data_IF_659154732282
#
_entry.id   IF_659154732282
#
_cell.length_a   1.000
_cell.length_b   1.000
_cell.length_c   1.000
_cell.angle_alpha   90.00
_cell.angle_beta   90.00
_cell.angle_gamma   90.00
#
_symmetry.space_group_name_H-M   'P 1'
#
loop_
_entity.id
_entity.type
_entity.pdbx_description
1 polymer ?
#
# COMPACT_ATOMS: atom_id res chain seq x y z
N UNK A 1 16.36 3.62 17.22
CA UNK A 1 16.48 2.30 16.51
C UNK A 1 15.87 2.70 14.76
N UNK A 2 17.07 2.57 14.20
CA UNK A 2 16.97 3.78 12.91
C UNK A 2 16.01 2.79 11.44
N UNK A 3 16.19 1.59 12.06
CA UNK A 3 15.44 0.88 10.75
C UNK A 3 13.52 0.82 11.39
N UNK A 4 13.09 1.17 12.62
CA UNK A 4 12.16 0.95 13.07
C UNK A 4 12.04 2.31 12.57
N UNK A 5 12.26 3.68 12.75
CA UNK A 5 11.92 4.83 11.52
C UNK A 5 11.67 4.74 10.10
N UNK A 6 12.54 4.23 9.59
CA UNK A 6 13.02 4.02 8.20
C UNK A 6 11.36 3.04 7.57
N UNK A 7 11.14 1.75 8.27
CA UNK A 7 10.16 1.16 8.27
C UNK A 7 8.25 1.42 8.39
N UNK A 8 8.46 2.83 9.42
CA UNK A 8 7.47 3.31 9.76
C UNK A 8 7.21 4.09 8.48
N UNK A 9 8.08 5.00 8.38
CA UNK A 9 7.78 5.66 7.57
C UNK A 9 7.46 5.09 5.60
N UNK A 10 7.91 4.36 5.90
CA UNK A 10 7.88 3.22 4.07
C UNK A 10 6.28 2.99 4.53
N UNK A 11 5.83 2.47 5.76
CA UNK A 11 4.86 1.90 5.58
C UNK A 11 3.40 3.24 5.91
N UNK A 12 4.05 4.38 6.43
CA UNK A 12 3.38 5.52 6.61
C UNK A 12 3.21 5.87 5.23
N UNK A 13 3.94 5.82 4.29
CA UNK A 13 4.22 6.48 2.99
C UNK A 13 3.48 5.81 1.89
N UNK A 14 3.72 4.51 1.97
CA UNK A 14 2.75 3.08 1.37
C UNK A 14 1.12 3.16 1.64
N UNK A 15 0.78 3.28 2.33
CA UNK A 15 -0.85 3.48 2.88
C UNK A 15 -0.89 4.97 2.74
N UNK A 16 -0.41 6.11 3.00
CA UNK A 16 -1.00 7.25 2.51
C UNK A 16 -1.28 7.33 0.83
N UNK A 17 -0.22 7.26 0.44
CA UNK A 17 -0.27 6.53 -1.54
C UNK A 17 -1.25 5.74 -1.69
N UNK A 18 -1.39 4.71 -0.84
CA UNK A 18 -2.80 3.90 -1.56
C UNK A 18 -4.07 4.34 -0.75
N UNK A 19 -4.41 5.06 0.00
CA UNK A 19 -5.60 5.95 0.57
C UNK A 19 -5.92 6.88 -0.89
N UNK A 20 -4.94 7.82 -0.84
CA UNK A 20 -4.63 8.65 -1.87
C UNK A 20 -4.99 8.73 -2.82
N UNK A 21 -5.10 7.14 -3.07
CA UNK A 21 -4.98 6.56 -4.86
C UNK A 21 -6.64 6.59 -5.02
N UNK A 22 -7.00 5.43 -3.67
CA UNK A 22 -8.31 5.12 -3.29
C UNK A 22 -9.22 6.50 -3.41
N UNK A 23 -9.05 7.34 -2.86
CA UNK A 23 -9.91 8.56 -3.11
C UNK A 23 -9.93 9.22 -4.49
N UNK A 24 -8.65 9.71 -5.03
CA UNK A 24 -8.78 9.73 -6.75
C UNK A 24 -9.23 8.83 -7.28
N UNK A 25 -9.45 7.34 -7.28
CA UNK A 25 -9.81 6.65 -8.33
C UNK A 25 -11.35 6.46 -8.13
N UNK A 26 -11.93 6.72 -7.11
CA UNK A 26 -13.70 6.86 -6.48
C UNK A 26 -13.62 8.05 -7.19
N UNK A 27 -13.57 9.35 -7.05
CA UNK A 27 -13.96 10.46 -7.60
C UNK A 27 -13.43 10.67 -9.47
N UNK A 28 -12.16 9.40 -9.91
CA UNK A 28 -11.96 9.44 -11.44
C UNK A 28 -13.49 8.43 -11.94
N UNK A 29 -13.54 7.27 -10.96
CA UNK A 29 -14.85 6.78 -11.90
C UNK A 29 -15.95 7.46 -11.80
N UNK A 30 -16.69 8.39 -10.62
CA UNK A 30 -17.79 9.04 -10.69
C UNK A 30 -17.83 9.87 -11.66
N UNK A 31 -16.17 10.67 -12.46
CA UNK A 31 -16.42 11.95 -12.91
C UNK A 31 -16.97 11.64 -14.52
N UNK A 32 -17.77 12.49 -14.61
CA UNK A 32 -18.49 12.38 -16.25
C UNK A 32 -17.43 12.00 -17.79
N UNK A 33 -17.74 11.63 -18.59
CA UNK A 33 -17.00 11.57 -19.60
C UNK A 33 -16.67 12.89 -20.17
N UNK A 34 -17.46 13.07 -20.07
CA UNK A 34 -17.06 15.19 -20.40
C UNK A 34 -15.69 15.77 -19.63
N UNK A 35 -15.57 15.13 -18.96
CA UNK A 35 -14.35 15.40 -17.56
C UNK A 35 -13.07 13.94 -18.01
N UNK A 36 -13.48 13.03 -19.05
CA UNK A 36 -12.50 11.85 -19.20
C UNK A 36 -12.24 11.15 -17.54
N UNK A 37 -13.75 10.92 -16.70
CA UNK A 37 -13.79 9.96 -16.19
C UNK A 37 -14.17 9.06 -16.43
N UNK A 38 -14.87 8.08 -15.99
CA UNK A 38 -15.86 6.51 -16.62
C UNK A 38 -17.13 7.57 -16.53
N UNK A 39 -17.60 7.98 -15.46
CA UNK A 39 -19.27 8.75 -15.76
C UNK A 39 -20.06 7.20 -14.96
N UNK A 40 -19.55 6.48 -13.94
CA UNK A 40 -20.01 5.50 -13.69
C UNK A 40 -21.16 5.93 -12.86
N UNK A 41 -22.60 5.58 -12.79
CA UNK A 41 -23.42 5.78 -11.67
C UNK A 41 -23.37 4.81 -10.34
N UNK A 42 -24.34 5.64 -9.48
CA UNK A 42 -23.92 4.74 -8.42
C UNK A 42 -23.55 3.24 -8.14
N UNK A 43 -24.65 2.44 -8.62
CA UNK A 43 -24.28 0.76 -9.08
C UNK A 43 -23.44 0.57 -9.27
N UNK A 44 -22.88 0.94 -10.57
CA UNK A 44 -21.45 0.67 -11.37
C UNK A 44 -20.15 0.84 -10.79
N UNK A 45 -20.38 2.06 -9.83
CA UNK A 45 -19.10 2.02 -8.53
C UNK A 45 -19.29 0.99 -7.88
N UNK A 46 -20.77 0.90 -6.79
CA UNK A 46 -20.32 -0.59 -6.08
C UNK A 46 -20.56 -1.51 -6.48
N UNK A 47 -20.68 -1.77 -8.01
CA UNK A 47 -20.14 -3.47 -8.87
C UNK A 47 -18.74 -3.22 -8.59
N UNK A 48 -18.08 -2.79 -9.14
CA UNK A 48 -16.95 -2.08 -9.34
C UNK A 48 -16.20 -2.81 -7.76
N UNK A 49 -16.53 -1.59 -6.73
CA UNK A 49 -15.86 -1.59 -5.35
C UNK A 49 -16.24 -3.41 -5.35
N UNK A 50 -16.93 -3.89 -5.01
CA UNK A 50 -17.47 -5.22 -4.51
C UNK A 50 -16.27 -6.05 -5.23
N UNK A 51 -16.46 -6.40 -6.22
CA UNK A 51 -15.73 -6.76 -7.51
C UNK A 51 -14.21 -7.15 -7.34
N UNK A 52 -13.75 -5.95 -7.16
CA UNK A 52 -12.48 -5.52 -6.95
C UNK A 52 -11.60 -5.93 -5.34
N UNK A 53 -12.35 -5.80 -4.52
CA UNK A 53 -12.43 -6.03 -2.94
C UNK A 53 -12.55 -7.55 -2.99
N UNK A 54 -13.46 -8.19 -3.82
CA UNK A 54 -13.83 -9.44 -3.64
C UNK A 54 -12.58 -10.61 -3.92
N UNK A 55 -12.03 -9.97 -5.32
CA UNK A 55 -10.79 -10.59 -6.70
C UNK A 55 -9.83 -10.28 -5.32
N UNK A 56 -9.41 -8.84 -4.98
CA UNK A 56 -8.33 -8.80 -4.26
C UNK A 56 -7.91 -9.55 -2.58
N UNK A 57 -9.45 -10.36 -2.25
CA UNK A 57 -8.78 -11.07 -1.23
C UNK A 57 -8.88 -12.35 -1.28
N UNK A 58 -9.21 -13.03 -2.87
CA UNK A 58 -8.82 -14.34 -3.13
C UNK A 58 -7.96 -13.88 -3.54
N UNK A 59 -6.91 -13.54 -4.57
CA UNK A 59 -5.59 -13.18 -4.61
C UNK A 59 -4.52 -13.20 -3.62
N UNK A 60 -4.96 -12.67 -2.34
CA UNK A 60 -4.12 -12.27 -1.27
C UNK A 60 -4.33 -13.66 -0.63
N UNK A 61 -5.02 -14.59 -0.20
CA UNK A 61 -5.39 -15.96 -0.23
C UNK A 61 -4.49 -17.07 -0.86
N UNK A 62 -4.47 -16.88 -2.24
CA UNK A 62 -3.88 -17.65 -2.91
C UNK A 62 -2.41 -17.05 -3.01
N UNK A 63 -2.04 -15.71 -3.56
CA UNK A 63 -0.50 -15.52 -3.71
C UNK A 63 0.32 -14.75 -2.63
N UNK A 64 -0.58 -14.29 -1.69
CA UNK A 64 0.55 -13.65 -0.31
C UNK A 64 1.81 -14.82 -0.14
N UNK A 65 1.29 -15.80 0.58
CA UNK A 65 1.96 -16.67 0.67
C UNK A 65 3.11 -17.56 -0.07
N UNK A 66 2.46 -17.39 -1.13
CA UNK A 66 3.79 -17.78 -2.16
C UNK A 66 4.65 -17.21 -2.38
N UNK A 67 4.07 -15.36 -2.47
CA UNK A 67 5.26 -14.69 -2.83
C UNK A 67 6.01 -14.60 -2.02
N UNK A 68 5.92 -14.23 -0.26
CA UNK A 68 6.68 -14.39 0.52
C UNK A 68 7.19 -15.47 0.70
N UNK A 69 7.25 -16.66 0.30
CA UNK A 69 8.08 -18.14 0.25
C UNK A 69 8.95 -17.78 -0.49
N UNK A 70 8.55 -17.59 -1.61
CA UNK A 70 9.50 -17.32 -2.95
C UNK A 70 10.42 -16.49 -2.75
N UNK A 71 10.37 -15.30 -2.31
CA UNK A 71 11.38 -13.72 -2.54
C UNK A 71 11.38 -13.78 -1.27
N UNK A 72 11.47 -14.10 -0.24
CA UNK A 72 11.61 -13.59 1.60
C UNK A 72 10.90 -12.62 1.40
N UNK A 73 10.88 -11.85 3.09
CA UNK A 73 10.48 -10.89 3.28
C UNK A 73 10.61 -10.00 2.62
N UNK A 74 12.31 -9.44 2.58
CA UNK A 74 12.28 -8.07 2.55
C UNK A 74 12.80 -7.65 0.62
N UNK A 75 13.03 -8.89 -0.05
CA UNK A 75 12.79 -8.97 -1.25
C UNK A 75 11.62 -8.99 -2.14
N UNK A 76 10.11 -9.86 -1.49
CA UNK A 76 9.28 -9.12 -1.72
C UNK A 76 8.30 -7.99 -1.36
N UNK A 77 8.58 -7.83 -0.26
CA UNK A 77 8.71 -5.81 0.40
C UNK A 77 9.19 -5.37 -0.93
N UNK A 78 10.25 -4.88 -0.99
CA UNK A 78 10.82 -4.26 -2.00
C UNK A 78 9.65 -4.13 -3.57
N UNK A 79 9.65 -5.08 -4.05
CA UNK A 79 9.70 -5.92 -5.45
C UNK A 79 8.21 -5.93 -5.77
N UNK A 80 7.45 -6.54 -4.40
CA UNK A 80 6.04 -5.44 -4.67
C UNK A 80 5.64 -4.11 -4.38
N UNK A 81 6.29 -3.46 -3.64
CA UNK A 81 6.60 -2.19 -3.74
C UNK A 81 6.26 -1.65 -4.80
N UNK A 82 7.39 -1.81 -5.90
CA UNK A 82 7.78 -1.06 -6.93
C UNK A 82 6.59 -1.73 -7.98
N UNK A 83 6.17 -3.03 -7.83
CA UNK A 83 5.03 -3.44 -9.08
C UNK A 83 3.41 -2.77 -8.76
N UNK A 84 3.30 -2.40 -7.53
CA UNK A 84 2.24 -2.00 -6.98
C UNK A 84 2.17 -0.53 -7.67
N UNK A 85 3.21 0.28 -8.26
CA UNK A 85 3.71 1.33 -9.30
C UNK A 85 2.76 1.66 -10.36
N UNK A 86 2.68 0.53 -10.92
CA UNK A 86 2.29 0.18 -11.98
C UNK A 86 0.64 -0.02 -12.57
N UNK A 87 -0.02 -0.44 -11.74
CA UNK A 87 -1.39 -0.36 -11.89
C UNK A 87 -1.85 0.98 -11.54
N UNK A 88 -1.36 2.04 -10.99
CA UNK A 88 -1.73 3.00 -10.95
C UNK A 88 -1.84 3.82 -12.44
N UNK A 89 -0.32 3.23 -13.14
CA UNK A 89 -0.53 3.93 -14.73
C UNK A 89 -1.37 3.34 -15.66
N UNK A 90 -1.83 1.97 -15.62
CA UNK A 90 -2.46 1.27 -15.99
C UNK A 90 -4.38 2.11 -15.94
N UNK A 91 -4.89 2.04 -15.30
CA UNK A 91 -5.88 2.63 -14.78
C UNK A 91 -6.65 3.46 -15.84
N UNK A 92 -5.42 4.81 -16.36
CA UNK A 92 -5.49 5.60 -17.41
C UNK A 92 -6.33 5.24 -18.46
N UNK A 93 -5.29 3.97 -18.62
CA UNK A 93 -5.50 3.17 -20.23
C UNK A 93 -6.77 2.39 -20.09
N UNK A 94 -7.59 2.17 -18.83
CA UNK A 94 -9.01 1.27 -18.75
C UNK A 94 -9.77 2.38 -18.95
N UNK A 95 -10.01 3.48 -19.02
CA UNK A 95 -11.30 4.35 -19.85
C UNK A 95 -11.45 3.71 -21.26
N UNK A 96 -10.31 3.98 -21.81
CA UNK A 96 -9.99 3.98 -23.20
C UNK A 96 -10.55 2.38 -23.92
N UNK A 97 -10.07 1.14 -23.41
CA UNK A 97 -10.19 -0.15 -23.29
C UNK A 97 -12.25 -0.25 -22.99
N UNK A 98 -12.23 0.27 -21.69
CA UNK A 98 -14.09 0.58 -21.49
C UNK A 98 -14.65 1.20 -22.96
N UNK A 99 -14.52 1.90 -23.03
CA UNK A 99 -15.43 2.64 -24.67
C UNK A 99 -15.09 1.70 -25.75
N UNK A 100 -14.10 0.99 -25.86
CA UNK A 100 -13.63 0.42 -26.67
C UNK A 100 -14.47 -0.96 -26.99
N UNK A 101 -14.17 -1.88 -25.56
CA UNK A 101 -14.09 -3.34 -25.92
C UNK A 101 -14.47 -3.36 -23.92
N UNK A 102 -16.17 -3.20 -23.27
CA UNK A 102 -17.08 -3.07 -22.17
C UNK A 102 -16.22 -4.08 -21.21
N UNK A 103 -16.47 -5.61 -22.24
CA UNK A 103 -15.82 -6.24 -20.87
C UNK A 103 -14.18 -6.86 -20.47
N UNK A 104 -13.89 -6.22 -21.61
CA UNK A 104 -11.78 -6.27 -21.31
C UNK A 104 -11.83 -5.05 -20.40
N UNK A 105 -12.46 -3.74 -20.43
CA UNK A 105 -12.25 -2.96 -19.87
C UNK A 105 -12.48 -2.97 -18.49
N UNK A 106 -13.52 -3.54 -17.92
CA UNK A 106 -14.35 -4.11 -16.60
C UNK A 106 -13.13 -5.06 -16.12
N UNK A 107 -12.61 -6.11 -16.73
CA UNK A 107 -11.56 -7.07 -16.05
C UNK A 107 -10.22 -5.95 -15.89
N UNK A 108 -9.60 -5.16 -16.94
CA UNK A 108 -8.66 -4.59 -16.53
C UNK A 108 -9.02 -3.81 -15.63
N UNK A 109 -9.87 -3.04 -15.35
CA UNK A 109 -9.96 -2.40 -13.93
C UNK A 109 -10.17 -2.97 -13.16
N UNK A 110 -10.90 -4.03 -12.53
CA UNK A 110 -11.37 -4.26 -11.82
C UNK A 110 -9.79 -5.64 -11.52
N UNK A 111 -9.06 -5.68 -12.24
CA UNK A 111 -7.75 -6.86 -12.23
C UNK A 111 -6.58 -5.90 -11.62
N UNK A 112 -6.18 -4.74 -12.40
CA UNK A 112 -5.59 -4.10 -11.85
C UNK A 112 -6.19 -3.21 -10.49
N UNK A 113 -7.42 -2.90 -9.88
CA UNK A 113 -7.03 -2.48 -8.88
C UNK A 113 -7.04 -3.79 -7.61
N UNK A 114 -7.56 -4.84 -7.84
CA UNK A 114 -7.36 -6.20 -7.20
C UNK A 114 -5.32 -6.56 -7.09
N UNK A 115 -5.15 -6.23 -7.63
CA UNK A 115 -3.81 -6.76 -8.20
C UNK A 115 -2.75 -5.28 -7.10
N UNK A 116 -3.22 -4.37 -7.06
CA UNK A 116 -2.46 -3.11 -6.71
C UNK A 116 -2.86 -3.42 -5.46
N UNK A 117 -4.27 -3.71 -4.62
CA UNK A 117 -3.98 -4.34 -3.37
C UNK A 117 -3.33 -5.24 -2.82
N UNK A 118 -3.45 -6.25 -3.52
CA UNK A 118 -2.38 -7.80 -3.43
C UNK A 118 -1.07 -7.00 -2.98
N UNK A 119 -0.06 -6.22 -4.25
CA UNK A 119 1.12 -6.37 -3.95
C UNK A 119 1.57 -4.98 -2.50
N UNK A 120 0.28 -3.92 -2.33
CA UNK A 120 0.46 -3.04 -1.48
C UNK A 120 0.65 -3.99 0.16
N UNK A 121 -0.44 -4.90 0.32
CA UNK A 121 -0.33 -5.93 1.11
C UNK A 121 -0.18 -6.69 1.22
N UNK A 122 0.74 -7.51 0.48
CA UNK A 122 2.14 -8.04 0.66
C UNK A 122 3.14 -7.57 1.31
N UNK A 123 3.62 -5.86 0.47
CA UNK A 123 4.38 -5.02 0.48
C UNK A 123 4.34 -4.69 2.15
N UNK A 124 3.55 -4.14 2.94
CA UNK A 124 3.20 -3.62 4.05
C UNK A 124 3.23 -5.18 4.93
N UNK A 125 2.81 -6.35 4.56
CA UNK A 125 3.16 -7.15 5.31
C UNK A 125 4.48 -7.43 6.20
N UNK A 126 5.12 -7.58 5.06
CA UNK A 126 6.98 -7.80 4.62
C UNK A 126 7.47 -6.52 5.54
N UNK A 127 7.14 -5.21 5.43
CA UNK A 127 7.53 -4.66 5.71
C UNK A 127 7.94 -4.51 7.49
N UNK A 128 6.53 -4.36 7.66
CA UNK A 128 6.21 -5.44 9.64
C UNK A 128 7.22 -6.09 9.92
N UNK A 129 7.02 -7.14 9.30
CA UNK A 129 7.64 -8.42 9.89
C UNK A 129 9.57 -7.81 9.63
N UNK A 130 9.84 -7.19 8.86
CA UNK A 130 11.40 -6.79 8.42
C UNK A 130 11.87 -6.08 9.74
N UNK A 131 10.83 -5.14 10.41
CA UNK A 131 11.12 -3.92 11.32
C UNK A 131 11.11 -4.41 12.39
N UNK A 132 9.87 -5.62 12.84
CA UNK A 132 9.71 -6.15 13.49
C UNK A 132 10.76 -7.39 14.14
N UNK A 133 11.18 -7.96 13.48
CA UNK A 133 12.48 -8.73 13.28
C UNK A 133 13.50 -8.40 13.56
N UNK A 134 14.02 -6.64 13.26
CA UNK A 134 15.36 -5.99 13.51
C UNK A 134 15.57 -5.46 15.35
N UNK A 135 14.37 -6.00 15.81
CA UNK A 135 13.52 -5.39 17.35
C UNK A 135 14.15 -6.40 18.67
N UNK A 136 14.78 -6.33 19.84
CA UNK A 136 14.69 -7.14 20.53
C UNK A 136 13.24 -7.56 20.89
N UNK A 137 13.18 -8.64 21.58
CA UNK A 137 11.80 -9.53 21.61
C UNK A 137 10.83 -8.83 23.01
N UNK A 138 11.55 -8.42 23.63
CA UNK A 138 10.78 -8.04 24.87
C UNK A 138 9.94 -6.49 23.95
N UNK A 139 10.88 -5.77 23.07
CA UNK A 139 10.04 -4.71 22.26
C UNK A 139 9.87 -4.34 20.92
N UNK A 140 9.43 -5.65 20.49
CA UNK A 140 8.56 -6.18 19.41
C UNK A 140 7.18 -6.16 19.47
N UNK A 141 6.53 -6.19 20.51
CA UNK A 141 4.95 -5.54 20.66
C UNK A 141 4.74 -3.85 20.53
N UNK A 142 5.77 -3.10 21.03
CA UNK A 142 5.78 -1.41 21.37
C UNK A 142 6.60 -1.13 19.59
N UNK A 143 7.02 -1.47 18.97
CA UNK A 143 7.43 -1.93 17.38
C UNK A 143 6.30 -2.10 16.62
N UNK A 144 6.03 -3.08 17.01
CA UNK A 144 4.33 -3.17 15.87
C UNK A 144 3.44 -2.09 15.83
N UNK A 145 3.23 -1.46 17.29
CA UNK A 145 2.01 -0.33 18.08
C UNK A 145 2.48 0.76 17.05
N UNK A 146 4.10 0.87 16.92
CA UNK A 146 4.84 2.19 16.46
C UNK A 146 4.08 2.10 14.88
N UNK A 147 4.93 0.79 14.16
CA UNK A 147 4.50 0.33 12.79
C UNK A 147 3.01 0.88 12.38
N UNK A 148 2.23 0.69 13.05
CA UNK A 148 0.59 0.64 13.08
C UNK A 148 0.07 2.19 13.29
N UNK A 149 0.55 2.59 14.04
CA UNK A 149 0.22 3.80 14.13
C UNK A 149 0.20 4.88 12.54
N UNK A 150 1.83 4.25 12.36
CA UNK A 150 2.08 5.14 11.11
C UNK A 150 1.38 4.84 9.98
N UNK A 151 0.69 3.32 9.39
CA UNK A 151 0.16 3.18 9.02
C UNK A 151 -1.34 3.76 8.87
N UNK A 152 -2.39 4.08 10.25
CA UNK A 152 -2.98 4.79 10.80
C UNK A 152 -2.80 5.99 10.11
N UNK A 153 -2.12 6.98 10.50
CA UNK A 153 -1.53 8.51 9.55
C UNK A 153 -1.81 8.19 8.28
N UNK A 154 -0.86 7.32 7.72
CA UNK A 154 -1.03 7.27 5.91
C UNK A 154 -2.68 7.22 5.62
N UNK A 155 -3.64 6.18 6.16
CA UNK A 155 -5.11 6.01 6.06
C UNK A 155 -5.71 7.33 6.39
N UNK A 156 -5.37 8.16 7.11
CA UNK A 156 -6.22 9.93 7.54
C UNK A 156 -5.33 10.27 6.31
N UNK A 157 -4.17 10.85 6.37
CA UNK A 157 -4.20 12.07 5.60
C UNK A 157 -4.30 11.34 4.01
N UNK A 158 -4.06 9.82 3.74
CA UNK A 158 -3.93 9.98 1.98
C UNK A 158 -5.43 10.27 1.42
N UNK A 159 -6.61 10.27 2.26
CA UNK A 159 -7.97 10.80 1.50
C UNK A 159 -7.97 12.12 1.58
N UNK A 160 -7.32 12.81 2.62
CA UNK A 160 -7.00 14.55 2.32
C UNK A 160 -6.02 14.52 0.96
N UNK A 161 -4.86 14.14 0.77
CA UNK A 161 -3.98 14.62 -0.27
C UNK A 161 -4.56 13.91 -1.66
N UNK A 162 -5.16 12.79 -1.34
CA UNK A 162 -5.62 12.45 -2.90
C UNK A 162 -7.01 13.13 -3.01
N UNK A 163 -7.48 13.98 -2.33
CA UNK A 163 -8.89 15.12 -2.83
C UNK A 163 -8.18 16.23 -3.07
N UNK A 164 -7.10 16.43 -2.43
CA UNK A 164 -6.20 17.85 -3.05
C UNK A 164 -5.65 17.46 -4.43
N UNK A 165 -5.06 16.56 -4.77
CA UNK A 165 -4.68 16.06 -5.69
C UNK A 165 -5.29 15.82 -6.73
N UNK A 166 -6.66 15.09 -6.48
CA UNK A 166 -7.68 15.42 -7.21
C UNK A 166 -8.27 16.68 -8.31
N UNK A 167 -8.44 17.71 -7.02
CA UNK A 167 -9.27 19.29 -7.37
C UNK A 167 -8.33 20.01 -7.92
N UNK A 168 -6.46 19.97 -7.75
CA UNK A 168 -5.53 20.25 -8.80
C UNK A 168 -5.61 19.45 -9.98
N UNK A 169 -5.64 18.45 -9.99
CA UNK A 169 -5.60 17.58 -11.23
C UNK A 169 -6.81 18.40 -12.62
N UNK A 170 -8.20 18.31 -11.75
CA UNK A 170 -9.08 18.83 -12.68
C UNK A 170 -8.96 19.92 -12.83
N UNK A 171 -8.88 20.94 -11.54
CA UNK A 171 -8.49 22.45 -12.12
C UNK A 171 -7.41 22.98 -12.79
N UNK A 172 -6.25 21.75 -13.34
CA UNK A 172 -5.39 22.11 -14.35
C UNK A 172 -5.19 22.43 -15.93
N UNK A 173 -4.66 23.89 -15.73
CA UNK A 173 -4.86 23.95 -17.53
C UNK A 173 -4.50 23.07 -18.58
N UNK A 174 -3.62 22.29 -18.09
CA UNK A 174 -2.65 21.70 -18.68
C UNK A 174 -3.65 20.40 -19.86
N UNK A 175 -3.24 20.22 -20.89
CA UNK A 175 -4.17 19.37 -21.78
C UNK A 175 -4.09 17.67 -21.38
N UNK A 176 -4.57 16.61 -21.59
CA UNK A 176 -4.31 15.54 -21.89
C UNK A 176 -2.93 14.94 -21.85
N UNK A 177 -2.48 13.80 -21.68
CA UNK A 177 -2.86 13.30 -20.01
C UNK A 177 -2.75 14.12 -19.14
N UNK A 178 -2.40 15.47 -18.64
CA UNK A 178 -2.06 15.93 -17.30
C UNK A 178 -3.33 16.42 -16.60
N UNK A 179 -3.84 16.82 -17.31
CA UNK A 179 -5.29 16.93 -17.30
C UNK A 179 -5.72 15.44 -16.57
N UNK A 180 -6.25 15.11 -14.89
CA UNK A 180 -6.53 14.26 -14.46
C UNK A 180 -5.80 13.35 -14.31
N UNK A 181 -4.81 12.80 -14.65
CA UNK A 181 -4.15 12.00 -14.92
C UNK A 181 -3.03 12.46 -13.59
N UNK A 182 -2.12 13.47 -13.60
CA UNK A 182 -1.25 13.88 -12.86
C UNK A 182 -1.34 13.44 -11.14
N UNK A 183 -2.62 13.69 -10.89
CA UNK A 183 -3.17 12.80 -9.57
C UNK A 183 -2.34 11.12 -9.31
N UNK A 184 -2.77 10.48 -10.21
CA UNK A 184 -2.11 9.47 -10.09
C UNK A 184 -0.45 8.96 -10.88
N UNK A 185 0.50 10.15 -11.67
CA UNK A 185 1.17 10.40 -11.79
C UNK A 185 2.23 10.27 -10.60
N UNK A 186 1.42 11.49 -9.69
CA UNK A 186 2.10 12.17 -8.33
C UNK A 186 1.90 10.96 -7.27
N UNK A 187 1.19 10.22 -7.36
CA UNK A 187 0.80 9.26 -6.21
C UNK A 187 2.05 7.77 -6.97
N UNK A 188 2.46 7.37 -8.49
CA UNK A 188 2.97 6.73 -9.01
C UNK A 188 4.85 7.13 -8.60
N UNK A 189 4.76 8.70 -8.59
CA UNK A 189 6.25 8.90 -8.18
C UNK A 189 6.42 9.08 -6.50
N UNK A 190 5.65 9.59 -5.60
CA UNK A 190 5.56 8.82 -4.16
C UNK A 190 5.64 7.41 -3.80
N UNK A 191 4.81 6.41 -4.69
CA UNK A 191 5.20 5.36 -3.97
C UNK A 191 6.33 4.85 -5.01
N UNK A 192 7.21 5.21 -6.18
CA UNK A 192 8.43 4.84 -6.19
C UNK A 192 9.38 4.97 -5.68
N UNK A 193 9.41 6.44 -4.98
CA UNK A 193 10.42 6.99 -3.99
C UNK A 193 10.21 5.93 -2.52
N UNK A 194 9.25 5.86 -2.51
CA UNK A 194 8.65 4.42 -1.33
C UNK A 194 9.48 3.10 -1.13
N UNK A 195 9.45 2.69 -2.44
CA UNK A 195 9.61 1.68 -2.93
C UNK A 195 11.57 2.11 -2.98
N UNK A 196 12.51 2.47 -3.55
CA UNK A 196 13.44 3.05 -3.22
C UNK A 196 14.22 3.11 -2.04
N UNK A 197 13.55 3.68 -0.92
CA UNK A 197 13.96 3.98 0.32
C UNK A 197 13.51 3.03 1.28
N UNK A 198 12.58 2.10 0.77
CA UNK A 198 12.40 0.63 1.24
C UNK A 198 13.43 -0.50 1.04
N UNK A 199 14.24 0.10 -0.21
CA UNK A 199 15.09 -0.81 -0.64
C UNK A 199 16.33 -1.02 0.65
N UNK A 200 16.89 0.25 1.11
CA UNK A 200 17.59 0.48 1.99
C UNK A 200 17.06 -0.31 3.61
N UNK A 201 15.79 -0.92 3.70
CA UNK A 201 15.69 -1.57 5.12
C UNK A 201 17.03 -2.60 4.65
N UNK A 202 17.80 -2.84 6.09
CA UNK A 202 18.75 -3.30 6.31
C UNK A 202 17.85 -4.65 6.66
N UNK A 203 17.94 -5.75 6.45
CA UNK A 203 17.80 -7.04 6.80
C UNK A 203 18.54 -7.34 8.51
N UNK A 204 18.12 -7.45 9.56
CA UNK A 204 19.15 -7.85 10.22
C UNK A 204 19.89 -9.01 10.24
N UNK A 205 20.90 -9.11 9.98
CA UNK A 205 21.59 -10.43 9.76
C UNK A 205 21.17 -11.84 10.52
N UNK A 206 20.03 -12.59 10.32
CA UNK A 206 20.01 -13.69 10.76
C UNK A 206 21.09 -14.83 11.65
N UNK A 207 22.18 -14.43 10.74
CA UNK A 207 23.12 -15.12 11.86
C UNK A 207 23.69 -14.47 12.99
N UNK A 208 23.71 -13.06 12.87
CA UNK A 208 23.80 -12.65 14.55
C UNK A 208 23.15 -13.32 15.48
N UNK A 209 23.91 -13.82 16.54
CA UNK A 209 22.85 -13.93 17.36
C UNK A 209 22.09 -12.94 18.24
N UNK A 210 20.73 -13.44 18.11
CA UNK A 210 20.03 -12.57 18.57
C UNK A 210 20.84 -12.94 20.21
N UNK A 211 21.50 -11.96 21.16
CA UNK A 211 22.26 -11.66 22.08
C UNK A 211 21.17 -12.37 23.25
N UNK A 212 21.29 -13.42 23.98
CA UNK A 212 20.78 -13.79 24.60
C UNK A 212 20.29 -12.94 25.75
N UNK A 213 19.02 -12.52 25.68
CA UNK A 213 18.30 -11.72 26.34
C UNK A 213 19.04 -11.70 27.88
N UNK A 214 20.18 -11.13 28.44
CA UNK A 214 20.89 -11.48 29.30
C UNK A 214 19.89 -12.15 30.83
N UNK A 215 20.09 -13.62 30.73
CA UNK A 215 18.99 -14.61 32.26
C UNK A 215 19.03 -13.56 33.43
N UNK A 216 19.91 -12.38 33.38
CA UNK A 216 19.30 -11.51 34.42
C UNK A 216 18.03 -10.73 34.44
N UNK A 217 17.58 -10.72 33.33
CA UNK A 217 16.25 -10.44 33.72
C UNK A 217 15.14 -11.36 33.74
N UNK A 218 15.26 -12.32 34.98
CA UNK A 218 13.96 -12.97 35.23
C UNK A 218 12.99 -11.93 35.90
N UNK A 219 12.15 -11.98 35.39
CA UNK A 219 11.17 -11.31 36.39
C UNK A 219 10.65 -11.18 37.68
N UNK A 220 11.01 -10.00 38.18
CA UNK A 220 10.54 -9.33 39.27
C UNK A 220 8.83 -9.74 39.67
N UNK A 221 8.12 -10.27 38.62
CA UNK A 221 6.58 -10.30 38.21
C UNK A 221 6.00 -11.56 39.21
N UNK A 222 7.63 -12.23 39.58
CA UNK A 222 6.68 -13.66 41.15
C UNK A 222 6.72 -13.00 41.98
N UNK A 223 7.21 -11.58 42.58
CA UNK A 223 7.33 -11.55 44.07
C UNK A 223 6.01 -10.24 44.51
N UNK A 224 4.80 -10.81 43.51
CA UNK A 224 3.78 -9.85 43.87
C UNK A 224 2.18 -10.57 43.94
N UNK A 225 2.73 -11.98 44.11
CA UNK A 225 1.24 -13.02 44.12
C UNK A 225 0.97 -13.24 45.96
N UNK A 226 1.79 -12.85 46.67
CA UNK A 226 1.75 -13.29 48.18
C UNK A 226 1.78 -12.05 48.80
N UNK A 227 0.90 -11.11 48.74
CA UNK A 227 0.57 -9.94 49.84
C UNK A 227 -0.81 -9.38 49.83
#
# INVERSE_FOLDING_TARGET
NGQVIVAMTVLMALYLGMTAYAMVAVKWVLAPTSARGLGFDPVQKLVYTFAAILLSILLQLLCAGKIIERFGYRDACVACAWFATAPYALNGLSGYVLDARPLAGWALLVGTEALRKLLVTVSSICAIHVAVDAVPRDLQGTCNGVLLSGLGLGCVLGPIVGGLLWEASVTSPWPFPFNFYSAFLAILAAQAATAYFGGNLDVADPSRPKEATDPAVEPLVSKRRDS
#
